data_IF_720806098745
#
_entry.id   IF_720806098745
#
_cell.length_a   1.000
_cell.length_b   1.000
_cell.length_c   1.000
_cell.angle_alpha   90.00
_cell.angle_beta   90.00
_cell.angle_gamma   90.00
#
_symmetry.space_group_name_H-M   'P 1'
#
loop_
_entity.id
_entity.type
_entity.pdbx_description
1 polymer ?
#
# COMPACT_ATOMS: atom_id res chain seq x y z
N UNK A 1 18.60 -24.26 -6.86
CA UNK A 1 17.57 -23.16 -7.02
C UNK A 1 17.20 -23.24 -8.44
N UNK A 2 16.30 -22.79 -9.07
CA UNK A 2 15.57 -22.36 -10.16
C UNK A 2 15.89 -21.15 -9.84
N UNK A 3 16.23 -20.37 -10.70
CA UNK A 3 16.65 -18.63 -10.66
C UNK A 3 15.14 -18.12 -11.16
N UNK A 4 14.84 -18.84 -11.89
CA UNK A 4 13.23 -18.73 -12.27
C UNK A 4 12.16 -18.45 -11.17
N UNK A 5 12.33 -19.54 -9.81
CA UNK A 5 11.61 -19.43 -8.86
C UNK A 5 11.43 -17.79 -8.08
N UNK A 6 12.97 -17.55 -8.23
CA UNK A 6 13.46 -16.60 -7.07
C UNK A 6 12.38 -15.53 -7.93
N UNK A 7 12.84 -14.73 -8.97
CA UNK A 7 12.54 -14.17 -9.93
C UNK A 7 11.19 -13.92 -9.75
N UNK A 8 10.16 -14.87 -9.82
CA UNK A 8 8.66 -14.87 -9.74
C UNK A 8 8.01 -14.17 -8.56
N UNK A 9 9.15 -14.86 -7.47
CA UNK A 9 8.93 -14.55 -5.91
C UNK A 9 9.24 -12.93 -5.79
N UNK A 10 10.35 -12.74 -6.59
CA UNK A 10 10.38 -10.76 -6.30
C UNK A 10 9.65 -9.84 -7.24
N UNK A 11 8.99 -10.59 -8.55
CA UNK A 11 7.77 -9.86 -8.97
C UNK A 11 6.22 -9.97 -7.96
N UNK A 12 6.15 -10.56 -7.57
CA UNK A 12 5.18 -11.31 -6.54
C UNK A 12 4.91 -10.01 -5.81
N UNK A 13 6.45 -10.18 -4.96
CA UNK A 13 6.13 -9.15 -3.66
C UNK A 13 6.16 -7.44 -4.09
N UNK A 14 7.14 -6.88 -5.56
CA UNK A 14 6.95 -5.97 -5.06
C UNK A 14 5.26 -5.84 -6.21
N UNK A 15 4.53 -6.39 -6.61
CA UNK A 15 3.24 -5.76 -7.18
C UNK A 15 2.26 -6.34 -5.69
N UNK A 16 2.68 -7.20 -4.50
CA UNK A 16 1.71 -6.63 -3.16
C UNK A 16 2.27 -5.70 -2.12
N UNK A 17 3.51 -4.98 -2.74
CA UNK A 17 4.18 -4.10 -2.11
C UNK A 17 3.28 -2.35 -2.76
N UNK A 18 3.16 -2.95 -4.26
CA UNK A 18 2.47 -1.57 -4.82
C UNK A 18 0.92 -1.74 -4.39
N UNK A 19 0.10 -2.91 -3.88
CA UNK A 19 -1.37 -2.88 -3.51
C UNK A 19 -1.07 -2.42 -2.47
N UNK A 20 -0.47 -2.76 -1.48
CA UNK A 20 -0.16 -2.17 0.10
C UNK A 20 -0.25 -0.81 0.09
N UNK A 21 0.98 0.00 -0.58
CA UNK A 21 0.96 0.84 -0.46
C UNK A 21 -0.24 2.12 -1.46
N UNK A 22 -1.04 1.38 -2.06
CA UNK A 22 -2.19 1.87 -3.14
C UNK A 22 -3.45 1.82 -2.17
N UNK A 23 -3.35 0.92 -0.78
CA UNK A 23 -4.38 0.97 -0.36
C UNK A 23 -4.22 1.17 1.50
N UNK A 24 -3.01 1.33 2.15
CA UNK A 24 -2.30 1.19 3.43
C UNK A 24 -3.58 1.73 4.31
N UNK A 25 -4.04 2.57 4.32
CA UNK A 25 -5.07 3.80 5.41
C UNK A 25 -6.39 2.39 5.63
N UNK A 26 -6.98 1.85 4.37
CA UNK A 26 -8.09 1.10 4.48
C UNK A 26 -7.33 -0.68 4.47
N UNK A 27 -6.45 -0.93 4.61
CA UNK A 27 -5.56 -2.21 5.11
C UNK A 27 -5.44 -1.95 6.81
N UNK A 28 -4.58 -0.80 6.85
CA UNK A 28 -4.88 -0.58 8.18
C UNK A 28 -6.09 -0.46 9.22
N UNK A 29 -7.08 0.25 8.57
CA UNK A 29 -8.53 -0.25 9.35
C UNK A 29 -9.25 -1.42 9.39
N UNK A 30 -8.66 -2.12 8.83
CA UNK A 30 -8.97 -3.78 8.69
C UNK A 30 -8.25 -4.63 9.79
N UNK A 31 -6.90 -4.41 9.79
CA UNK A 31 -6.05 -5.12 10.31
C UNK A 31 -5.32 -4.42 11.51
N UNK A 32 -5.12 -3.52 11.88
CA UNK A 32 -4.25 -2.35 13.07
C UNK A 32 -4.43 -3.36 14.19
N UNK A 33 -5.32 -4.05 14.99
CA UNK A 33 -5.39 -4.93 15.68
C UNK A 33 -4.48 -6.28 16.09
N UNK A 34 -3.69 -6.57 14.68
CA UNK A 34 -3.48 -7.65 14.56
C UNK A 34 -2.06 -7.75 14.60
N UNK A 35 -1.37 -6.37 14.40
CA UNK A 35 -0.02 -5.75 14.44
C UNK A 35 0.70 -6.43 13.42
N UNK A 36 2.21 -6.30 13.47
CA UNK A 36 2.64 -5.82 11.76
C UNK A 36 3.11 -7.30 11.23
N UNK A 37 3.63 -7.83 12.46
CA UNK A 37 4.41 -9.24 12.13
C UNK A 37 2.66 -10.16 11.74
N UNK A 38 1.73 -9.94 12.20
CA UNK A 38 0.77 -10.89 11.92
C UNK A 38 0.15 -10.35 10.69
N UNK A 39 -0.22 -9.37 10.37
CA UNK A 39 -0.45 -8.99 8.86
C UNK A 39 0.78 -9.62 7.78
N UNK A 40 1.71 -9.04 7.79
CA UNK A 40 3.06 -9.95 7.23
C UNK A 40 2.63 -10.81 6.56
N UNK A 41 2.32 -11.96 7.36
CA UNK A 41 1.98 -13.42 7.87
C UNK A 41 1.03 -13.46 6.97
N UNK A 42 -0.41 -13.14 7.35
CA UNK A 42 -1.60 -13.12 6.72
C UNK A 42 -2.11 -12.73 5.63
N UNK A 43 -1.84 -11.48 4.85
CA UNK A 43 -1.89 -10.73 4.07
C UNK A 43 -1.02 -10.62 2.99
N UNK A 44 0.71 -10.59 3.49
CA UNK A 44 1.78 -10.38 2.62
C UNK A 44 1.73 -11.86 1.89
N UNK A 45 1.98 -12.74 3.08
CA UNK A 45 3.27 -14.03 2.59
C UNK A 45 2.05 -14.93 2.44
N UNK A 46 0.93 -15.36 3.21
CA UNK A 46 0.17 -16.01 2.73
C UNK A 46 -0.78 -15.93 1.39
N UNK A 47 -0.67 -15.34 1.18
CA UNK A 47 -1.26 -14.52 -0.48
C UNK A 47 -0.07 -15.40 -1.68
N UNK A 48 0.95 -14.46 -1.29
CA UNK A 48 1.75 -14.79 -2.65
C UNK A 48 2.26 -16.46 -2.61
N UNK A 49 2.33 -17.21 -1.51
CA UNK A 49 2.42 -18.56 -1.18
C UNK A 49 1.40 -19.49 -2.01
N UNK A 50 0.48 -19.14 -1.32
CA UNK A 50 -1.25 -19.72 -2.40
C UNK A 50 -0.99 -19.56 -3.08
N UNK A 51 -1.34 -18.11 -3.86
CA UNK A 51 -0.49 -18.23 -5.68
C UNK A 51 0.80 -19.47 -6.20
N UNK A 52 1.68 -19.49 -5.69
CA UNK A 52 2.94 -20.31 -5.92
C UNK A 52 2.69 -21.80 -5.83
N UNK A 53 1.93 -22.23 -4.86
CA UNK A 53 1.63 -23.55 -4.69
C UNK A 53 0.68 -24.10 -5.81
N UNK A 54 0.52 -22.98 -6.59
CA UNK A 54 -0.37 -24.14 -8.16
C UNK A 54 0.09 -23.82 -9.02
N UNK A 55 1.67 -23.69 -9.14
CA UNK A 55 2.63 -23.60 -9.93
C UNK A 55 4.08 -24.06 -9.42
N UNK A 56 4.14 -24.19 -8.62
CA UNK A 56 5.67 -25.05 -7.68
C UNK A 56 5.16 -25.93 -6.67
N UNK A 57 5.80 -27.21 -6.33
CA UNK A 57 6.16 -27.90 -5.36
C UNK A 57 6.17 -27.12 -4.31
N UNK A 58 5.43 -27.71 -2.73
CA UNK A 58 5.73 -27.46 -1.72
C UNK A 58 7.41 -27.00 -0.98
N UNK A 59 7.97 -28.01 -1.26
CA UNK A 59 9.23 -28.12 -0.97
C UNK A 59 10.14 -27.62 -1.26
N UNK A 60 9.91 -26.59 -2.98
CA UNK A 60 10.47 -25.76 -3.66
C UNK A 60 10.52 -24.53 -3.10
N UNK A 61 9.34 -24.61 -2.83
CA UNK A 61 8.53 -23.14 -1.85
C UNK A 61 9.31 -22.56 -0.82
N UNK A 62 9.09 -24.01 -0.09
CA UNK A 62 9.97 -23.41 1.58
C UNK A 62 10.85 -22.98 1.62
N UNK A 63 12.43 -23.40 0.68
CA UNK A 63 13.34 -23.25 1.05
C UNK A 63 13.62 -21.74 -0.01
N UNK A 64 12.63 -21.34 -1.05
CA UNK A 64 12.61 -19.86 -2.03
C UNK A 64 12.16 -18.91 -1.31
N UNK A 65 11.26 -19.03 -0.43
CA UNK A 65 10.91 -18.22 0.60
C UNK A 65 11.71 -17.75 1.96
N UNK A 66 12.07 -18.72 2.67
CA UNK A 66 12.98 -18.97 3.59
C UNK A 66 14.13 -17.88 3.09
N UNK A 67 14.67 -18.22 2.06
CA UNK A 67 15.57 -17.40 1.69
C UNK A 67 15.20 -15.61 1.36
N UNK A 68 14.24 -15.53 0.61
CA UNK A 68 13.35 -14.37 0.32
C UNK A 68 13.33 -13.17 1.61
N UNK A 69 12.22 -14.12 2.95
CA UNK A 69 12.28 -13.19 3.92
C UNK A 69 13.76 -12.84 5.12
N UNK A 70 14.76 -13.65 4.68
CA UNK A 70 15.91 -13.73 5.20
C UNK A 70 16.84 -12.22 4.46
N UNK A 71 16.58 -11.73 3.43
CA UNK A 71 17.27 -10.87 2.41
C UNK A 71 16.18 -9.90 2.34
N UNK A 72 15.18 -10.04 2.04
CA UNK A 72 14.03 -8.96 1.71
C UNK A 72 13.20 -8.79 3.22
N UNK A 73 12.80 -9.20 3.91
CA UNK A 73 11.98 -9.23 4.86
C UNK A 73 11.58 -8.47 5.96
N UNK A 74 13.14 -7.66 6.46
CA UNK A 74 13.33 -6.30 6.81
C UNK A 74 12.92 -5.30 6.54
N UNK A 75 13.11 -5.01 4.71
CA UNK A 75 12.23 -4.29 3.94
C UNK A 75 10.93 -3.57 4.24
N UNK A 76 10.51 -4.74 3.73
CA UNK A 76 8.91 -5.09 3.92
C UNK A 76 8.34 -4.71 5.53
N UNK A 77 8.66 -4.90 6.79
CA UNK A 77 8.32 -5.01 7.63
C UNK A 77 8.57 -3.26 7.75
N UNK A 78 9.51 -2.86 7.33
CA UNK A 78 10.26 -1.22 7.69
C UNK A 78 8.91 -0.43 6.62
N UNK A 79 8.89 -0.76 5.77
CA UNK A 79 7.30 -0.14 4.60
C UNK A 79 6.47 0.22 5.32
N UNK A 80 5.75 -1.80 6.20
CA UNK A 80 4.61 -1.40 6.97
C UNK A 80 4.68 -1.12 8.28
N UNK A 81 5.82 -0.87 9.04
CA UNK A 81 5.38 0.38 9.97
C UNK A 81 5.75 1.88 9.87
N UNK A 82 6.39 1.96 8.89
CA UNK A 82 6.09 3.33 8.83
C UNK A 82 5.33 3.67 8.31
N UNK A 83 4.35 2.85 7.55
CA UNK A 83 2.93 3.31 6.69
C UNK A 83 1.61 3.16 8.21
N UNK A 84 2.07 2.52 8.87
CA UNK A 84 0.96 1.93 10.34
C UNK A 84 1.70 3.25 11.61
N UNK A 85 2.53 3.87 11.27
CA UNK A 85 3.19 4.72 11.95
C UNK A 85 2.58 6.32 11.44
N UNK A 86 2.43 6.59 10.36
CA UNK A 86 1.81 7.41 9.81
C UNK A 86 0.08 7.46 9.99
N UNK A 87 -0.59 6.08 9.84
CA UNK A 87 -1.67 5.86 10.29
C UNK A 87 -1.85 6.36 11.83
N UNK A 88 -0.67 5.88 12.80
CA UNK A 88 -1.61 6.22 13.99
C UNK A 88 -1.30 7.71 14.68
N UNK A 89 -0.63 8.36 13.99
CA UNK A 89 -0.43 9.80 13.96
C UNK A 89 -0.42 10.45 12.85
N UNK A 90 -1.04 10.96 11.36
CA UNK A 90 -0.44 11.50 10.51
C UNK A 90 0.23 13.12 10.75
N UNK A 91 -0.13 13.91 11.43
CA UNK A 91 0.21 15.25 11.61
C UNK A 91 1.73 15.11 12.22
N UNK A 92 2.45 14.07 12.68
CA UNK A 92 3.47 13.81 12.71
C UNK A 92 4.68 13.78 11.51
N UNK A 93 3.72 13.57 10.71
CA UNK A 93 4.43 13.78 9.31
C UNK A 93 3.70 15.19 8.08
N UNK A 94 4.13 15.85 8.73
CA UNK A 94 3.25 17.44 7.52
C UNK A 94 3.80 17.14 6.69
N UNK A 95 5.12 17.18 6.13
CA UNK A 95 5.38 17.35 4.78
C UNK A 95 4.75 16.22 4.00
N UNK A 96 4.79 14.88 4.57
CA UNK A 96 3.56 14.10 3.58
C UNK A 96 1.97 14.68 3.03
N UNK A 97 1.97 15.45 4.15
CA UNK A 97 0.39 15.64 3.84
C UNK A 97 1.01 17.08 2.73
N UNK A 98 1.62 18.13 2.94
CA UNK A 98 1.73 19.00 1.74
C UNK A 98 2.19 18.44 0.11
N UNK A 99 3.03 17.49 0.56
CA UNK A 99 3.32 16.61 -0.81
C UNK A 99 2.14 16.54 -1.69
N UNK A 100 1.20 15.88 -0.85
CA UNK A 100 -0.20 15.10 -1.48
C UNK A 100 -1.21 16.39 -1.61
N UNK A 101 -1.62 17.65 -0.82
CA UNK A 101 -1.70 18.79 -1.10
C UNK A 101 -1.68 18.92 -2.64
N UNK A 102 -0.39 19.53 -2.46
CA UNK A 102 0.20 19.82 -3.64
C UNK A 102 0.41 18.96 -5.21
N UNK A 103 0.23 17.34 -4.88
CA UNK A 103 -0.04 16.61 -6.26
C UNK A 103 -1.48 16.43 -6.69
N UNK A 104 -2.45 16.86 -5.56
CA UNK A 104 -3.68 16.98 -6.10
C UNK A 104 -4.29 18.57 -6.44
N UNK A 105 -3.41 19.49 -6.27
CA UNK A 105 -3.39 20.75 -6.74
C UNK A 105 -4.59 21.89 -5.64
N UNK A 106 -4.76 21.16 -4.46
CA UNK A 106 -5.96 21.09 -3.39
C UNK A 106 -5.48 22.86 -3.14
N UNK A 107 -6.34 23.95 -3.49
CA UNK A 107 -6.64 24.78 -2.30
C UNK A 107 -7.01 25.01 -1.04
N UNK A 108 -8.18 24.09 -0.81
CA UNK A 108 -8.57 23.87 0.67
C UNK A 108 -8.70 22.42 0.22
N UNK A 109 -8.32 21.66 1.64
CA UNK A 109 -8.67 20.05 2.01
C UNK A 109 -9.93 20.03 2.78
N UNK A 110 -10.67 19.84 1.85
CA UNK A 110 -12.11 19.12 2.12
C UNK A 110 -12.38 17.58 1.69
N UNK A 111 -13.01 17.17 2.32
CA UNK A 111 -13.37 15.55 1.50
C UNK A 111 -14.05 15.43 0.44
N UNK A 112 -14.56 16.44 0.02
CA UNK A 112 -15.70 16.45 -1.15
C UNK A 112 -14.49 16.85 -1.93
N UNK A 113 -13.54 18.53 -2.36
CA UNK A 113 -12.92 18.01 -3.18
C UNK A 113 -11.93 16.95 -3.33
N UNK A 114 -10.95 16.36 -2.58
CA UNK A 114 -10.53 15.16 -2.34
C UNK A 114 -10.85 14.47 -3.06
N UNK A 115 -12.13 13.96 -3.15
CA UNK A 115 -12.86 12.99 -3.84
C UNK A 115 -13.09 13.13 -5.47
N UNK A 116 -13.21 14.61 -5.43
CA UNK A 116 -13.61 15.12 -7.04
C UNK A 116 -12.28 15.05 -7.89
N UNK A 117 -10.98 15.45 -7.10
CA UNK A 117 -9.72 15.52 -7.50
C UNK A 117 -9.06 13.76 -7.68
N UNK A 118 -9.58 13.14 -6.98
CA UNK A 118 -9.02 11.68 -7.01
C UNK A 118 -9.70 11.11 -7.78
N UNK A 119 -11.30 11.33 -8.31
CA UNK A 119 -12.01 10.65 -9.62
C UNK A 119 -11.37 11.03 -11.39
N UNK A 120 -11.17 12.57 -11.14
CA UNK A 120 -10.81 13.31 -12.39
C UNK A 120 -9.41 12.21 -12.32
N UNK A 121 -8.36 12.53 -11.72
CA UNK A 121 -7.12 11.73 -12.47
C UNK A 121 -7.31 10.45 -12.21
N UNK A 122 -7.95 9.80 -11.22
CA UNK A 122 -8.48 8.05 -11.94
C UNK A 122 -9.09 7.66 -13.34
N UNK A 123 -9.99 8.56 -13.22
CA UNK A 123 -10.66 8.39 -15.13
C UNK A 123 -9.52 8.84 -16.06
N UNK A 124 -8.57 10.18 -16.12
CA UNK A 124 -7.60 10.25 -16.70
C UNK A 124 -6.48 9.46 -16.74
N UNK A 125 -6.22 8.68 -15.72
CA UNK A 125 -4.71 7.58 -15.77
C UNK A 125 -5.33 6.34 -15.49
N UNK A 126 -6.55 5.87 -15.47
CA UNK A 126 -6.77 4.81 -15.55
C UNK A 126 -5.96 3.86 -16.90
N UNK A 127 -5.40 2.51 -16.05
CA UNK A 127 -4.35 1.88 -17.19
C UNK A 127 -5.59 1.18 -18.41
N UNK A 128 -6.57 1.16 -18.31
CA UNK A 128 -7.85 0.12 -19.03
C UNK A 128 -8.20 1.58 -20.39
N UNK A 129 -8.18 2.85 -19.82
CA UNK A 129 -7.98 3.47 -20.84
C UNK A 129 -6.85 3.91 -21.90
N UNK A 130 -5.49 4.54 -20.97
CA UNK A 130 -4.19 4.80 -21.23
C UNK A 130 -3.31 3.45 -21.77
N UNK A 131 -3.77 2.46 -21.42
CA UNK A 131 -3.57 1.21 -21.82
C UNK A 131 -2.17 0.40 -20.20
N UNK A 132 -2.31 -0.73 -20.89
CA UNK A 132 -1.90 -1.61 -19.28
C UNK A 132 0.07 -1.69 -19.58
N UNK A 133 0.47 -0.49 -19.34
CA UNK A 133 2.26 -0.25 -19.08
C UNK A 133 2.04 -0.05 -17.68
N UNK A 134 3.61 -0.41 -17.43
CA UNK A 134 4.06 -0.23 -16.18
C UNK A 134 3.97 1.33 -15.70
N UNK A 135 3.70 2.42 -16.41
CA UNK A 135 4.06 3.68 -16.24
C UNK A 135 2.48 3.72 -15.77
N UNK A 136 1.76 3.52 -16.43
CA UNK A 136 0.26 3.62 -16.13
C UNK A 136 -0.27 3.07 -14.61
N UNK A 137 0.54 1.78 -14.43
CA UNK A 137 0.45 1.13 -13.06
C UNK A 137 0.65 2.17 -12.16
N UNK A 138 2.45 2.49 -12.21
CA UNK A 138 2.66 3.48 -10.98
C UNK A 138 2.28 4.53 -11.67
N UNK A 139 1.52 5.34 -12.23
CA UNK A 139 0.97 6.66 -11.79
C UNK A 139 -0.31 6.50 -11.05
N UNK A 140 -1.08 5.32 -11.53
CA UNK A 140 -2.62 4.67 -10.42
C UNK A 140 -1.74 4.49 -8.85
N UNK A 141 -0.28 3.48 -8.80
CA UNK A 141 -0.01 3.87 -7.68
C UNK A 141 0.38 5.03 -6.50
N UNK A 142 0.83 6.07 -7.10
CA UNK A 142 1.21 7.13 -7.12
C UNK A 142 -0.44 8.25 -6.67
N UNK A 143 -1.33 7.78 -7.37
CA UNK A 143 -2.10 8.30 -7.09
C UNK A 143 -3.32 8.53 -5.90
N UNK A 144 -3.16 6.83 -5.80
CA UNK A 144 -3.84 6.23 -4.58
C UNK A 144 -3.01 6.47 -3.59
N UNK A 145 -1.64 6.32 -3.12
CA UNK A 145 -0.89 6.58 -2.30
C UNK A 145 -1.35 7.76 -1.40
N UNK A 146 -1.28 9.02 -2.36
CA UNK A 146 -1.44 10.60 -1.76
C UNK A 146 -2.87 10.47 -1.27
N UNK A 147 -3.69 10.09 -2.05
CA UNK A 147 -5.45 9.61 -1.75
C UNK A 147 -5.50 8.95 -0.41
N UNK A 148 -4.51 8.11 -0.23
CA UNK A 148 -4.60 7.08 1.40
C UNK A 148 -4.27 8.30 2.40
N UNK A 149 -3.20 8.66 2.13
CA UNK A 149 -2.77 9.74 3.13
C UNK A 149 -3.32 10.91 3.27
N UNK A 150 -4.48 11.77 2.55
CA UNK A 150 -5.20 12.86 3.00
C UNK A 150 -6.49 12.45 3.41
N UNK A 151 -6.95 11.07 2.87
CA UNK A 151 -7.97 10.30 3.45
C UNK A 151 -7.63 10.16 4.83
N UNK A 152 -6.29 9.47 5.25
CA UNK A 152 -6.09 9.30 7.03
C UNK A 152 -5.99 10.21 7.60
N UNK A 153 -5.37 11.69 7.12
CA UNK A 153 -5.31 12.96 8.00
C UNK A 153 -7.00 13.36 8.03
N UNK A 154 -7.58 13.75 6.74
CA UNK A 154 -8.96 14.04 6.74
C UNK A 154 -10.04 13.70 8.24
N UNK A 155 -9.95 11.89 8.31
CA UNK A 155 -10.54 11.45 9.42
C UNK A 155 -9.97 11.62 10.52
N UNK A 156 -8.36 12.04 11.08
CA UNK A 156 -7.76 12.60 11.68
C UNK A 156 -8.68 13.74 11.88
N UNK A 157 -8.48 14.67 11.74
CA UNK A 157 -9.50 15.94 11.83
C UNK A 157 -11.15 16.01 12.33
N UNK A 158 -11.27 14.86 11.98
CA UNK A 158 -12.69 14.54 12.48
C UNK A 158 -12.81 13.86 13.67
N UNK A 159 -12.32 12.91 13.49
CA UNK A 159 -12.41 11.91 14.79
C UNK A 159 -11.76 13.15 16.18
N UNK A 160 -11.17 14.15 16.04
CA UNK A 160 -10.62 15.09 16.73
C UNK A 160 -12.10 16.44 17.46
N UNK A 161 -12.38 16.50 16.02
CA UNK A 161 -13.42 17.57 16.23
C UNK A 161 -14.98 16.86 16.61
N UNK A 162 -15.24 15.92 16.95
CA UNK A 162 -16.07 15.01 17.51
C UNK A 162 -15.91 14.79 19.17
N UNK A 163 -16.67 15.60 20.03
CA UNK A 163 -16.12 15.55 21.26
C UNK A 163 -16.49 14.37 21.91
N UNK A 164 -15.59 13.43 22.59
CA UNK A 164 -15.86 12.46 23.20
C UNK A 164 -17.02 12.42 24.80
N UNK A 165 -18.47 11.96 23.47
CA UNK A 165 -19.11 11.39 24.79
C UNK A 165 -19.49 10.90 25.22
#
# INVERSE_FOLDING_TARGET
>A
MSFFCKKVIEYMYENRLNQFISSFYELYQSYKDLGEERFLREWFHRSIIRSLLLYFPPSTLIDSFGEFESSKGHLLKTYVKTYWSFCRNPKKHPVRIEEAIEFFGLKNLTESELKSCYRKLVRRYHPDRIGKSREAHMTMVKINYYYQILRRYLSDRRNQALPVG
#
